data_IF_481943546392
#
_entry.id   IF_481943546392
#
_cell.length_a   1.000
_cell.length_b   1.000
_cell.length_c   1.000
_cell.angle_alpha   90.00
_cell.angle_beta   90.00
_cell.angle_gamma   90.00
#
_symmetry.space_group_name_H-M   'P 1'
#
loop_
_entity.id
_entity.type
_entity.pdbx_description
1 polymer ?
#
# COMPACT_ATOMS: atom_id res chain seq x y z
N UNK A 1 10.14 15.29 11.73
CA UNK A 1 10.76 15.34 10.87
C UNK A 1 11.13 13.83 10.34
N UNK A 2 10.97 13.11 10.62
CA UNK A 2 11.46 11.07 10.40
C UNK A 2 9.81 10.31 9.68
N UNK A 3 8.62 11.30 10.74
CA UNK A 3 7.73 10.58 9.94
C UNK A 3 6.77 10.75 8.80
N UNK A 4 7.33 12.43 8.31
CA UNK A 4 6.82 12.58 6.79
C UNK A 4 8.05 11.91 6.13
N UNK A 5 8.93 12.03 6.46
CA UNK A 5 9.35 10.98 5.22
C UNK A 5 9.06 9.37 5.28
N UNK A 6 8.90 8.79 6.62
CA UNK A 6 8.33 7.57 6.49
C UNK A 6 7.37 7.43 5.53
N UNK A 7 6.22 8.16 5.78
CA UNK A 7 5.23 8.27 5.23
C UNK A 7 4.85 8.39 3.64
N UNK A 8 5.87 9.30 3.14
CA UNK A 8 6.84 9.55 1.76
C UNK A 8 6.97 8.27 1.10
N UNK A 9 7.55 7.45 1.84
CA UNK A 9 8.50 6.31 1.71
C UNK A 9 7.06 5.01 1.34
N UNK A 10 6.46 5.16 2.42
CA UNK A 10 5.31 4.16 1.90
C UNK A 10 4.52 4.25 1.22
N UNK A 11 4.48 5.52 0.67
CA UNK A 11 3.21 5.74 -0.46
C UNK A 11 4.19 5.51 -1.60
N UNK A 12 5.53 5.56 -1.65
CA UNK A 12 6.22 5.30 -3.08
C UNK A 12 6.23 3.52 -2.82
N UNK A 13 6.01 2.73 -2.02
CA UNK A 13 6.16 1.33 -1.75
C UNK A 13 4.30 0.72 -1.81
N UNK A 14 3.14 1.47 -1.58
CA UNK A 14 1.97 1.38 -2.19
C UNK A 14 1.83 2.01 -3.64
N UNK A 15 2.85 2.29 -4.56
CA UNK A 15 2.64 2.90 -5.72
C UNK A 15 2.97 1.44 -6.86
N UNK A 16 4.23 1.03 -5.79
CA UNK A 16 4.20 -0.50 -6.54
C UNK A 16 3.30 -1.13 -7.25
N UNK A 17 3.09 -1.93 -5.50
CA UNK A 17 1.89 -2.48 -4.96
C UNK A 17 0.48 -2.22 -6.00
N UNK A 18 -0.03 -1.05 -6.35
CA UNK A 18 -0.81 -0.70 -7.34
C UNK A 18 -0.53 -0.95 -9.00
N UNK A 19 0.58 -0.77 -9.18
CA UNK A 19 1.31 -1.43 -10.21
C UNK A 19 0.88 -2.44 -10.78
N UNK A 20 1.76 -3.30 -9.45
CA UNK A 20 1.29 -4.83 -9.26
C UNK A 20 0.28 -5.31 -9.19
N UNK A 21 -0.83 -4.54 -8.77
CA UNK A 21 -2.17 -5.21 -8.57
C UNK A 21 -3.02 -4.94 -10.48
N UNK A 22 -2.55 -3.60 -10.61
CA UNK A 22 -2.91 -3.30 -12.32
C UNK A 22 -2.84 -4.07 -13.23
N UNK A 23 -1.07 -5.21 -13.43
CA UNK A 23 -1.07 -5.30 -13.74
C UNK A 23 -1.69 -7.43 -13.84
N UNK A 24 -1.80 -7.59 -13.20
CA UNK A 24 -2.79 -8.80 -12.62
C UNK A 24 -3.84 -8.50 -13.20
N UNK A 25 -4.60 -7.44 -12.73
CA UNK A 25 -5.97 -7.04 -13.28
C UNK A 25 -5.88 -7.38 -14.86
N UNK A 26 -4.86 -7.00 -15.95
CA UNK A 26 -4.78 -7.15 -16.81
C UNK A 26 -4.70 -8.47 -17.61
N UNK A 27 -3.90 -9.18 -16.92
CA UNK A 27 -3.20 -10.63 -16.64
C UNK A 27 -4.67 -11.51 -16.47
N UNK A 28 -6.24 -10.94 -16.29
CA UNK A 28 -7.30 -11.81 -15.74
C UNK A 28 -7.28 -12.52 -14.63
N UNK A 29 -6.17 -12.16 -13.35
CA UNK A 29 -6.55 -12.70 -12.22
C UNK A 29 -6.89 -11.66 -11.23
N UNK A 30 -8.28 -11.63 -11.62
CA UNK A 30 -8.76 -10.39 -10.49
C UNK A 30 -8.54 -11.09 -9.15
N UNK A 31 -8.82 -12.01 -8.68
CA UNK A 31 -8.95 -12.29 -7.08
C UNK A 31 -7.29 -11.88 -6.72
N UNK A 32 -5.87 -12.30 -7.20
CA UNK A 32 -4.67 -11.51 -6.74
C UNK A 32 -4.64 -10.54 -7.00
N UNK A 33 -5.46 -9.52 -7.74
CA UNK A 33 -5.82 -8.38 -7.93
C UNK A 33 -6.16 -7.64 -6.50
N UNK A 34 -7.06 -7.85 -6.29
CA UNK A 34 -8.02 -7.22 -5.39
C UNK A 34 -7.25 -7.73 -3.91
N UNK A 35 -6.65 -9.03 -3.67
CA UNK A 35 -6.03 -9.32 -2.64
C UNK A 35 -4.78 -8.46 -2.47
N UNK A 36 -3.82 -8.27 -3.08
CA UNK A 36 -3.13 -7.24 -3.79
C UNK A 36 -3.32 -5.70 -3.22
N UNK A 37 -4.30 -5.29 -3.48
CA UNK A 37 -5.14 -3.83 -3.24
C UNK A 37 -5.47 -4.09 -1.46
N UNK A 38 -6.04 -4.90 -1.09
CA UNK A 38 -6.47 -4.97 0.32
C UNK A 38 -5.01 -4.86 1.28
N UNK A 39 -4.09 -6.03 0.81
CA UNK A 39 -2.92 -5.19 1.69
C UNK A 39 -1.99 -4.54 1.31
N UNK A 40 -1.99 -3.87 0.08
CA UNK A 40 -1.60 -2.54 -0.17
C UNK A 40 -2.46 -1.28 0.73
N UNK A 41 -3.47 -1.28 0.87
CA UNK A 41 -4.51 -0.44 2.10
C UNK A 41 -3.67 -1.16 3.54
N UNK A 42 -3.92 -2.23 3.78
CA UNK A 42 -3.77 -2.71 5.29
C UNK A 42 -1.99 -2.53 5.55
N UNK A 43 -1.05 -2.19 4.64
CA UNK A 43 0.17 -2.04 4.77
C UNK A 43 0.37 -0.54 4.66
N UNK A 44 -0.20 0.51 4.44
CA UNK A 44 -0.47 1.70 4.28
C UNK A 44 -1.13 2.31 5.55
N UNK A 45 -2.22 2.14 6.00
CA UNK A 45 -3.23 2.09 6.28
C UNK A 45 -2.58 1.88 7.95
N UNK A 46 -2.33 0.77 8.52
CA UNK A 46 -1.63 0.50 9.86
C UNK A 46 -0.34 1.28 10.34
N UNK A 47 0.65 1.10 9.41
CA UNK A 47 1.82 2.01 9.80
C UNK A 47 1.47 3.32 10.36
N UNK A 48 0.74 4.00 9.16
CA UNK A 48 0.38 5.81 8.93
C UNK A 48 -0.64 5.27 10.55
N UNK A 49 -1.55 4.95 11.08
CA UNK A 49 -2.22 5.09 12.15
C UNK A 49 -1.30 4.86 13.13
N UNK A 50 -0.44 4.03 13.56
CA UNK A 50 0.89 3.68 14.98
C UNK A 50 1.56 5.39 14.36
N UNK A 51 2.25 5.77 13.51
CA UNK A 51 2.63 7.06 13.18
C UNK A 51 2.26 8.36 13.55
N UNK A 52 0.63 8.56 12.94
CA UNK A 52 0.34 9.64 13.46
C UNK A 52 -0.25 9.66 14.87
N UNK A 53 -1.34 8.74 14.97
CA UNK A 53 -2.15 8.70 16.60
C UNK A 53 -0.83 8.79 17.65
N UNK A 54 0.30 7.51 17.48
CA UNK A 54 1.22 7.28 18.32
C UNK A 54 0.45 6.51 19.70
N UNK A 55 -0.23 5.62 19.32
CA UNK A 55 -0.77 4.39 20.39
C UNK A 55 0.38 3.65 20.31
#
# INVERSE_FOLDING_TARGET
MMVYIAVIVLGLVSFYLLTFARHNWKKNNKMAAVGIVLLALAAFVYPVVILVLRW
#
